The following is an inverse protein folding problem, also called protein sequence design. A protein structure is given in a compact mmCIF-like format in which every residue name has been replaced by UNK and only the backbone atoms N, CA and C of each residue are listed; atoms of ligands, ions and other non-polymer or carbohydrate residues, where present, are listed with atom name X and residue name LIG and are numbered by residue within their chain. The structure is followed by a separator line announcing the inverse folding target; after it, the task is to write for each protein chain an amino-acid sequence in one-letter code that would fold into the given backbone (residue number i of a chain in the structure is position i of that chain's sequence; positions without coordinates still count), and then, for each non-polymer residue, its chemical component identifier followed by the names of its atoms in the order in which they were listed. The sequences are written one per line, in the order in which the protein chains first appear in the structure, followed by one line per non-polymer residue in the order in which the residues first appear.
data_IF_060193143860
#
_entry.id   IF_060193143860
#
_cell.length_a   1.000
_cell.length_b   1.000
_cell.length_c   1.000
_cell.angle_alpha   90.00
_cell.angle_beta   90.00
_cell.angle_gamma   90.00
#
_symmetry.space_group_name_H-M   'P 1'
#
loop_
_entity.id
_entity.type
_entity.pdbx_description
1 polymer ?
#
# COMPACT_ATOMS: atom_id res chain seq x y z
N UNK A 1 -49.27 53.12 7.69
CA UNK A 1 -49.01 51.89 8.39
C UNK A 1 -47.80 50.83 7.31
N UNK A 2 -46.80 50.86 7.38
CA UNK A 2 -45.83 50.61 6.11
C UNK A 2 -44.84 49.61 6.91
N UNK A 3 -45.07 48.44 6.71
CA UNK A 3 -44.19 47.60 7.47
C UNK A 3 -43.19 46.99 6.42
N UNK A 4 -41.89 47.80 6.92
CA UNK A 4 -40.70 46.96 6.08
C UNK A 4 -40.26 45.64 6.45
N UNK A 5 -40.45 44.45 6.38
CA UNK A 5 -39.73 43.74 6.48
C UNK A 5 -38.39 43.31 5.91
N UNK A 6 -37.38 43.19 6.82
CA UNK A 6 -35.87 43.65 6.32
C UNK A 6 -35.84 41.96 6.63
N UNK A 7 -35.60 40.98 5.34
CA UNK A 7 -35.29 39.96 5.47
C UNK A 7 -33.44 39.88 5.53
N UNK A 8 -33.04 39.17 6.82
CA UNK A 8 -31.71 38.98 6.98
C UNK A 8 -31.27 37.62 5.89
N UNK A 9 -30.37 38.09 5.26
CA UNK A 9 -30.11 36.50 4.26
C UNK A 9 -28.65 35.95 5.33
N UNK A 10 -29.03 34.64 5.42
CA UNK A 10 -28.16 34.41 6.22
C UNK A 10 -27.14 33.28 4.99
N UNK A 11 -25.92 33.91 4.90
CA UNK A 11 -24.84 33.58 4.28
C UNK A 11 -24.32 32.14 4.68
N UNK A 12 -24.94 30.59 4.74
CA UNK A 12 -24.41 29.49 4.82
C UNK A 12 -23.01 29.55 4.07
N UNK A 13 -21.86 29.46 4.52
CA UNK A 13 -20.00 30.19 4.12
C UNK A 13 -20.21 28.03 4.45
N UNK A 14 -20.25 27.41 3.30
CA UNK A 14 -19.94 26.08 3.10
C UNK A 14 -18.20 25.89 2.85
N UNK A 15 -17.55 25.92 4.24
CA UNK A 15 -16.37 25.77 4.26
C UNK A 15 -15.90 24.16 3.40
N UNK A 16 -15.55 24.15 2.18
CA UNK A 16 -15.08 23.03 1.35
C UNK A 16 -13.68 23.16 2.20
N UNK A 17 -14.05 21.87 3.19
CA UNK A 17 -12.57 21.15 4.03
C UNK A 17 -12.19 20.52 2.13
N UNK A 18 -11.11 21.53 1.92
CA UNK A 18 -9.96 21.38 0.63
C UNK A 18 -9.35 19.68 1.18
N UNK A 19 -9.40 19.01 0.35
CA UNK A 19 -9.02 17.25 0.01
C UNK A 19 -7.21 17.76 -0.11
N UNK A 20 -6.62 17.58 1.02
CA UNK A 20 -5.17 17.36 0.50
C UNK A 20 -4.61 16.59 -0.66
N UNK A 21 -4.19 17.49 -1.15
CA UNK A 21 -3.22 17.20 -2.57
C UNK A 21 -2.57 16.40 -2.49
N UNK A 22 -2.84 14.96 -3.25
CA UNK A 22 -1.43 13.66 -3.34
C UNK A 22 -0.07 14.77 -3.34
N UNK A 23 0.52 13.70 -2.09
CA UNK A 23 1.78 14.22 -2.51
C UNK A 23 3.35 12.92 -2.33
N UNK A 24 4.39 12.90 -2.87
CA UNK A 24 5.33 12.14 -3.01
C UNK A 24 5.52 11.46 -1.29
N UNK A 25 5.45 10.08 -1.12
CA UNK A 25 5.74 9.16 -0.23
C UNK A 25 7.04 8.87 -0.89
N UNK A 26 7.66 9.34 -2.20
CA UNK A 26 9.10 8.41 -2.05
C UNK A 26 9.57 9.21 -3.35
N UNK A 27 10.87 10.25 -3.03
CA UNK A 27 11.22 11.09 -4.33
C UNK A 27 12.31 10.45 -5.56
N UNK A 28 12.00 9.18 -5.66
CA UNK A 28 12.48 8.51 -6.89
C UNK A 28 14.37 8.58 -6.50
N UNK A 29 14.70 9.25 -5.49
CA UNK A 29 16.42 9.31 -5.61
C UNK A 29 17.17 9.00 -4.19
N UNK A 30 16.33 9.22 -3.28
CA UNK A 30 16.93 8.51 -1.83
C UNK A 30 15.50 7.83 -0.76
N UNK A 31 16.67 7.56 0.59
CA UNK A 31 15.58 6.47 0.79
C UNK A 31 15.38 7.59 1.98
N UNK A 32 15.10 8.83 2.09
CA UNK A 32 15.04 9.82 3.07
C UNK A 32 13.28 9.44 3.29
N UNK A 33 13.18 9.52 4.72
CA UNK A 33 11.48 8.99 5.18
C UNK A 33 11.57 7.66 5.42
N UNK A 34 12.75 6.75 4.94
CA UNK A 34 12.74 5.27 5.04
C UNK A 34 13.49 4.80 5.83
N UNK A 35 13.76 3.27 6.36
CA UNK A 35 14.27 2.29 6.88
C UNK A 35 14.24 0.94 6.37
N UNK A 36 15.38 0.30 6.37
CA UNK A 36 15.15 -1.08 6.01
C UNK A 36 17.00 -1.52 5.61
N UNK A 37 17.25 -2.71 5.29
CA UNK A 37 18.34 -3.04 4.28
C UNK A 37 18.66 -2.08 3.54
N UNK A 38 19.40 -1.02 3.46
CA UNK A 38 19.43 -0.33 2.76
C UNK A 38 21.06 -0.19 1.37
N UNK A 39 21.45 -1.47 2.23
CA UNK A 39 23.24 -1.62 2.13
C UNK A 39 22.66 -3.04 1.13
N UNK A 40 22.27 -3.48 1.42
CA UNK A 40 22.64 -5.23 0.97
C UNK A 40 21.47 -5.52 -0.16
N UNK A 41 20.08 -4.94 0.10
CA UNK A 41 18.82 -5.66 -0.07
C UNK A 41 17.68 -4.29 -0.72
N UNK A 42 18.09 -2.93 -0.55
CA UNK A 42 17.26 -2.32 -1.62
C UNK A 42 18.02 -1.19 -1.69
N UNK A 43 17.93 -1.27 -3.38
CA UNK A 43 18.26 -0.29 -4.31
C UNK A 43 17.44 0.57 -4.37
N UNK A 44 18.03 2.09 -4.91
CA UNK A 44 17.22 2.78 -6.21
C UNK A 44 17.79 2.93 -7.46
N UNK A 45 16.59 2.40 -8.22
CA UNK A 45 17.14 2.13 -9.83
C UNK A 45 17.00 2.85 -10.34
N UNK A 46 16.58 3.60 -11.49
CA UNK A 46 15.54 4.18 -12.59
C UNK A 46 14.41 4.32 -11.68
N UNK A 47 14.80 5.48 -10.87
CA UNK A 47 13.45 5.88 -9.90
C UNK A 47 12.72 4.97 -9.10
N UNK A 48 12.87 3.36 -9.22
CA UNK A 48 12.41 2.75 -8.27
C UNK A 48 13.04 2.19 -6.99
N UNK A 49 12.50 1.92 -5.75
CA UNK A 49 13.10 0.42 -5.10
C UNK A 49 12.71 -0.37 -5.43
N UNK A 50 14.05 -0.67 -5.37
CA UNK A 50 14.47 -2.14 -6.13
C UNK A 50 15.11 -3.13 -5.28
N UNK A 51 14.51 -4.43 -5.34
CA UNK A 51 15.37 -5.35 -4.31
C UNK A 51 14.93 -6.76 -5.05
N UNK A 52 15.67 -7.93 -4.68
CA UNK A 52 15.88 -9.08 -5.29
C UNK A 52 16.51 -9.47 -6.68
N UNK A 53 16.62 -10.45 -7.14
CA UNK A 53 17.21 -10.67 -8.35
C UNK A 53 16.86 -12.05 -8.97
N UNK A 54 16.86 -12.25 -10.18
CA UNK A 54 16.45 -13.24 -10.97
C UNK A 54 17.22 -14.53 -10.71
N UNK A 55 18.37 -13.92 -10.85
CA UNK A 55 19.48 -15.30 -10.77
C UNK A 55 19.85 -15.19 -9.72
N UNK A 56 19.61 -15.02 -8.07
CA UNK A 56 19.58 -15.48 -6.94
C UNK A 56 18.65 -15.62 -6.23
N UNK A 57 18.82 -16.77 -5.14
CA UNK A 57 17.58 -16.79 -4.00
C UNK A 57 17.46 -15.60 -3.23
N UNK A 58 16.19 -15.04 -2.88
CA UNK A 58 16.21 -14.14 -1.67
C UNK A 58 15.83 -15.00 -0.46
N UNK A 59 17.29 -14.77 0.57
CA UNK A 59 16.71 -15.57 1.47
C UNK A 59 15.86 -15.75 2.43
N UNK A 60 15.49 -14.07 2.86
CA UNK A 60 14.06 -14.09 3.79
C UNK A 60 13.28 -13.15 3.15
N UNK A 61 12.23 -12.75 3.62
CA UNK A 61 11.50 -11.78 3.36
C UNK A 61 12.58 -10.28 4.21
N UNK A 62 12.26 -9.08 3.44
CA UNK A 62 12.54 -8.13 3.71
C UNK A 62 11.66 -6.80 3.26
N UNK A 63 12.03 -5.74 4.06
CA UNK A 63 11.19 -4.55 3.73
C UNK A 63 11.55 -3.44 3.97
N UNK A 64 11.31 -2.77 3.13
CA UNK A 64 11.77 -1.17 3.56
C UNK A 64 10.37 -0.03 3.69
N UNK A 65 10.06 0.38 5.36
CA UNK A 65 9.29 0.72 6.15
C UNK A 65 9.15 2.53 6.00
N UNK A 66 8.61 2.84 5.79
CA UNK A 66 8.54 4.34 5.89
C UNK A 66 8.66 4.81 7.97
N UNK A 67 9.68 5.77 8.10
CA UNK A 67 9.41 6.52 9.43
C UNK A 67 9.04 7.10 9.88
N UNK A 68 7.56 7.61 9.51
CA UNK A 68 6.38 8.02 10.31
C UNK A 68 4.94 6.93 9.59
N UNK A 69 4.56 7.44 10.78
CA UNK A 69 2.94 6.40 10.50
C UNK A 69 2.22 7.39 10.09
N UNK A 70 1.02 6.30 9.45
CA UNK A 70 -0.42 7.08 8.57
C UNK A 70 -1.64 6.58 9.22
N UNK A 71 -2.44 7.29 9.44
CA UNK A 71 -3.98 7.05 9.43
C UNK A 71 -4.84 6.56 8.27
N UNK A 72 -5.70 7.51 8.49
CA UNK A 72 -7.06 7.29 6.65
C UNK A 72 -5.69 7.95 5.99
N UNK A 73 -5.73 7.11 4.68
CA UNK A 73 -5.48 7.32 3.45
C UNK A 73 -5.68 6.78 1.84
N UNK A 74 -4.99 7.32 1.44
CA UNK A 74 -5.34 6.88 -0.40
C UNK A 74 -3.66 6.93 -0.43
N UNK A 75 -3.26 5.83 -1.01
CA UNK A 75 -2.06 5.45 -1.52
C UNK A 75 -1.83 4.90 -2.85
N UNK A 76 -1.43 5.53 -3.79
CA UNK A 76 -0.85 5.10 -5.84
C UNK A 76 0.11 5.24 -5.82
N UNK A 77 0.79 3.93 -6.54
CA UNK A 77 1.89 3.48 -7.00
C UNK A 77 2.38 2.13 -8.18
N UNK A 78 3.32 2.30 -8.13
CA UNK A 78 3.52 1.69 -9.45
C UNK A 78 4.40 0.52 -9.03
N UNK A 79 4.01 -1.17 -9.24
CA UNK A 79 4.72 -2.19 -8.55
C UNK A 79 4.75 -3.28 -10.15
N UNK A 80 6.12 -3.72 -9.82
CA UNK A 80 6.09 -4.79 -10.80
C UNK A 80 7.15 -5.73 -10.80
N UNK A 81 6.76 -6.62 -10.77
CA UNK A 81 7.91 -8.26 -9.94
C UNK A 81 7.96 -8.94 -11.45
N UNK A 82 9.08 -9.37 -11.25
CA UNK A 82 9.94 -10.85 -12.55
C UNK A 82 10.44 -12.05 -11.32
N UNK A 83 10.48 -13.07 -12.04
CA UNK A 83 11.19 -14.12 -10.92
C UNK A 83 10.97 -15.49 -12.30
N UNK A 84 11.86 -16.32 -11.88
CA UNK A 84 12.18 -17.46 -12.10
C UNK A 84 11.85 -18.80 -11.98
N UNK A 85 11.84 -18.71 -10.47
CA UNK A 85 11.49 -19.72 -9.18
C UNK A 85 11.02 -19.49 -8.29
N UNK A 86 9.93 -20.33 -7.38
CA UNK A 86 10.04 -20.35 -6.01
C UNK A 86 8.76 -19.28 -5.92
N UNK A 87 8.38 -19.41 -4.72
CA UNK A 87 7.38 -17.80 -4.21
C UNK A 87 7.35 -16.19 -4.76
N UNK A 88 7.24 -16.32 -6.21
CA UNK A 88 7.91 -15.09 -6.79
C UNK A 88 6.29 -14.04 -5.92
N UNK A 89 6.49 -13.04 -5.16
CA UNK A 89 5.74 -12.28 -4.54
C UNK A 89 6.65 -11.06 -3.67
N UNK A 90 5.58 -10.36 -3.32
CA UNK A 90 5.92 -9.22 -2.78
C UNK A 90 4.48 -8.72 -2.15
N UNK A 91 4.30 -7.11 -1.82
CA UNK A 91 3.27 -6.36 -1.38
C UNK A 91 3.65 -5.07 -0.92
N UNK A 92 2.56 -4.40 -0.57
CA UNK A 92 2.57 -3.25 0.04
C UNK A 92 2.15 -3.10 1.44
N UNK A 93 3.03 -3.40 2.53
CA UNK A 93 2.15 -2.88 3.65
C UNK A 93 1.61 -1.60 4.58
N UNK A 94 0.61 -2.38 5.05
CA UNK A 94 -0.18 -0.37 5.67
C UNK A 94 -0.44 -1.11 6.94
N UNK A 95 -0.81 0.21 7.94
CA UNK A 95 -1.28 0.11 9.10
C UNK A 95 -0.04 -0.79 9.83
N UNK A 96 1.01 -0.63 9.15
CA UNK A 96 1.89 -2.21 10.25
C UNK A 96 2.90 -1.52 10.81
N UNK A 97 3.62 -2.33 12.25
CA UNK A 97 4.69 -2.11 12.91
C UNK A 97 5.10 -3.39 12.68
N UNK A 98 6.95 -2.57 12.97
CA UNK A 98 8.68 -3.73 12.72
C UNK A 98 8.00 -4.17 14.17
N UNK A 99 7.99 -5.92 14.06
CA UNK A 99 8.18 -7.33 14.79
C UNK A 99 9.73 -6.66 15.61
N UNK A 100 9.21 -6.47 17.08
CA UNK A 100 10.77 -6.32 17.93
C UNK A 100 11.94 -7.50 17.38
N UNK A 101 12.78 -7.20 17.40
CA UNK A 101 13.99 -8.59 16.99
C UNK A 101 14.21 -9.04 16.06
N UNK A 102 13.19 -8.79 14.86
CA UNK A 102 13.11 -9.24 13.97
C UNK A 102 13.30 -8.85 12.46
N UNK A 103 13.24 -9.25 11.25
CA UNK A 103 13.46 -8.68 10.21
C UNK A 103 11.70 -8.84 9.50
N UNK A 104 10.71 -8.84 10.15
CA UNK A 104 9.30 -9.22 9.84
C UNK A 104 8.50 -8.09 10.18
N UNK A 105 7.73 -7.80 9.64
CA UNK A 105 6.69 -6.52 10.09
C UNK A 105 5.33 -7.35 10.03
N UNK A 106 4.24 -6.36 10.97
CA UNK A 106 2.89 -7.15 11.59
C UNK A 106 1.88 -5.50 10.81
N UNK A 107 1.13 -6.10 10.06
CA UNK A 107 -0.19 -5.10 9.49
C UNK A 107 -0.66 -6.25 8.10
N UNK A 108 -1.56 -5.07 7.55
CA UNK A 108 -2.16 -5.24 6.39
C UNK A 108 -1.18 -5.26 5.35
N UNK A 109 -1.24 -6.28 4.11
CA UNK A 109 -0.49 -6.48 3.07
C UNK A 109 -1.64 -6.28 1.62
N UNK A 110 -1.45 -5.52 1.02
CA UNK A 110 -1.82 -5.54 -0.57
C UNK A 110 -1.05 -6.03 -1.42
N UNK A 111 -1.15 -7.40 -1.68
CA UNK A 111 -0.22 -8.53 -2.09
C UNK A 111 -0.33 -8.57 -3.76
N UNK A 112 1.39 -8.60 -4.13
CA UNK A 112 1.60 -8.69 -5.93
C UNK A 112 2.61 -10.03 -6.05
N UNK A 113 2.03 -10.22 -6.84
CA UNK A 113 2.85 -11.70 -7.22
C UNK A 113 1.92 -13.51 -7.00
N UNK A 114 2.89 -14.37 -7.24
CA UNK A 114 2.24 -15.50 -6.94
C UNK A 114 0.65 -15.57 -7.32
N UNK A 115 0.04 -15.19 -8.08
CA UNK A 115 -1.10 -15.43 -8.29
C UNK A 115 -1.82 -14.63 -6.90
N UNK A 116 -1.56 -13.45 -6.16
CA UNK A 116 -2.29 -13.13 -4.73
C UNK A 116 -2.08 -11.39 -5.02
N UNK A 117 -2.03 -11.31 -6.68
CA UNK A 117 -1.83 -9.84 -7.26
C UNK A 117 -3.32 -9.34 -6.69
N UNK A 118 -3.49 -7.93 -6.27
CA UNK A 118 -4.78 -7.55 -6.07
C UNK A 118 -5.06 -8.00 -4.84
N UNK A 119 -5.08 -8.95 -3.56
CA UNK A 119 -5.16 -9.26 -2.48
C UNK A 119 -5.30 -8.87 -1.05
N UNK A 120 -5.97 -8.83 -0.41
CA UNK A 120 -5.55 -8.54 0.55
C UNK A 120 -5.13 -9.32 1.60
N UNK A 121 -4.33 -9.18 2.35
CA UNK A 121 -3.85 -10.07 3.90
C UNK A 121 -3.50 -9.66 5.00
N UNK A 122 -3.82 -10.16 6.23
CA UNK A 122 -2.95 -9.87 6.99
C UNK A 122 -1.67 -10.12 7.85
N UNK A 123 -0.65 -9.66 7.76
CA UNK A 123 0.75 -10.17 7.59
C UNK A 123 1.20 -10.46 9.00
N UNK A 124 1.69 -11.54 9.66
CA UNK A 124 2.30 -12.08 11.29
C UNK A 124 1.23 -11.57 12.28
N UNK A 125 0.08 -11.19 11.83
CA UNK A 125 -0.78 -10.72 12.76
C UNK A 125 -2.38 -12.09 12.99
N UNK A 126 -2.38 -12.27 11.54
CA UNK A 126 -3.21 -13.20 11.49
C UNK A 126 -2.71 -14.82 10.92
N UNK A 127 -1.36 -15.49 10.21
CA UNK A 127 -1.15 -15.94 9.70
C UNK A 127 -1.04 -16.10 8.65
N UNK A 128 -1.59 -15.26 7.99
CA UNK A 128 -2.25 -15.65 6.79
C UNK A 128 -3.18 -16.50 6.01
N UNK A 129 -4.03 -16.67 7.18
CA UNK A 129 -5.74 -17.15 6.67
C UNK A 129 -7.05 -16.74 6.90
N UNK A 130 -6.33 -15.15 6.66
CA UNK A 130 -7.46 -14.25 6.69
C UNK A 130 -7.02 -13.64 5.42
N UNK A 131 -7.05 -14.17 4.06
CA UNK A 131 -6.46 -13.94 2.83
C UNK A 131 -7.93 -13.67 1.96
N UNK A 132 -8.29 -12.14 1.26
CA UNK A 132 -9.61 -11.70 0.81
C UNK A 132 -8.66 -11.33 -0.51
N UNK A 133 -9.57 -12.45 -1.12
CA UNK A 133 -8.91 -12.34 -2.85
C UNK A 133 -9.94 -11.99 -3.68
N UNK A 134 -9.65 -11.54 -5.27
CA UNK A 134 -10.49 -11.16 -5.88
C UNK A 134 -10.91 -12.12 -6.41
N UNK A 135 -12.26 -12.06 -7.22
CA UNK A 135 -12.11 -13.80 -8.40
C UNK A 135 -11.30 -13.99 -9.64
N UNK A 136 -11.19 -15.38 -9.47
CA UNK A 136 -10.19 -15.17 -10.97
C UNK A 136 -10.63 -14.07 -12.07
N UNK A 137 -11.90 -14.41 -12.73
CA UNK A 137 -12.16 -13.13 -13.61
C UNK A 137 -11.73 -11.24 -13.55
N UNK A 138 -11.59 -11.21 -12.01
CA UNK A 138 -11.49 -9.73 -11.77
C UNK A 138 -9.83 -9.86 -11.93
N UNK A 139 -9.30 -10.72 -11.20
CA UNK A 139 -7.84 -10.75 -10.97
C UNK A 139 -7.19 -10.77 -12.48
N UNK A 140 -7.78 -11.59 -13.25
CA UNK A 140 -7.30 -11.41 -14.61
C UNK A 140 -7.55 -10.32 -16.19
N UNK A 141 -8.50 -9.98 -15.05
CA UNK A 141 -8.70 -8.13 -15.93
C UNK A 141 -8.26 -7.57 -15.66
N UNK A 142 -7.54 -7.39 -13.99
CA UNK A 142 -6.91 -6.19 -13.60
C UNK A 142 -4.89 -6.31 -13.98
N UNK A 143 -4.78 -7.76 -13.87
CA UNK A 143 -3.00 -7.87 -13.56
C UNK A 143 -2.83 -7.56 -15.37
N UNK A 144 -1.68 -6.75 -15.43
CA UNK A 144 -0.99 -6.88 -16.32
C UNK A 144 0.60 -7.68 -16.13
N UNK A 145 0.77 -8.95 -16.58
CA UNK A 145 2.06 -9.77 -16.30
C UNK A 145 2.94 -9.23 -17.15
N UNK A 146 4.15 -9.26 -16.29
CA UNK A 146 6.13 -9.20 -16.70
C UNK A 146 5.85 -7.30 -16.90
N UNK A 147 4.62 -6.74 -16.68
CA UNK A 147 4.73 -5.05 -16.56
C UNK A 147 4.19 -4.06 -15.09
N UNK A 148 4.78 -2.79 -15.32
CA UNK A 148 4.20 -2.19 -14.33
C UNK A 148 2.48 -2.28 -14.11
N UNK A 149 2.09 -2.52 -13.13
CA UNK A 149 0.82 -2.18 -12.92
C UNK A 149 1.01 -1.04 -11.66
N UNK A 150 -0.56 -0.72 -11.97
CA UNK A 150 -0.82 0.77 -10.75
C UNK A 150 -1.45 0.05 -9.70
N UNK A 151 -1.58 0.15 -8.65
CA UNK A 151 -1.51 -0.12 -7.45
C UNK A 151 -2.87 1.31 -6.64
N UNK A 152 -3.79 0.79 -6.21
CA UNK A 152 -4.36 1.87 -5.44
C UNK A 152 -4.93 1.15 -3.93
N UNK A 153 -4.38 1.84 -3.21
CA UNK A 153 -4.94 1.36 -1.98
C UNK A 153 -5.94 2.72 -0.96
N UNK A 154 -7.45 2.42 -0.86
CA UNK A 154 -7.72 3.65 0.56
C UNK A 154 -8.25 2.93 1.53
N UNK A 155 -7.76 3.96 2.25
CA UNK A 155 -8.17 3.24 3.86
C UNK A 155 -8.59 4.01 4.96
N UNK A 156 -10.05 4.08 5.47
CA UNK A 156 -10.61 5.25 6.07
C UNK A 156 -11.54 4.99 6.91
N UNK A 157 -11.40 4.96 8.15
CA UNK A 157 -12.00 4.15 9.21
C UNK A 157 -11.23 2.98 9.32
N UNK A 158 -12.25 1.61 9.75
CA UNK A 158 -12.03 0.15 9.37
C UNK A 158 -12.42 -0.16 7.14
N UNK A 159 -12.37 0.34 7.00
CA UNK A 159 -12.52 0.67 5.38
C UNK A 159 -11.46 0.60 4.63
N UNK A 160 -11.70 -0.93 3.86
CA UNK A 160 -9.82 -1.12 3.19
C UNK A 160 -10.74 -1.33 1.79
N UNK A 161 -9.71 -0.79 0.53
CA UNK A 161 -10.26 -0.60 -0.84
C UNK A 161 -9.19 -0.81 -1.46
N UNK A 162 -8.92 -1.71 -2.13
CA UNK A 162 -7.78 -2.04 -3.18
C UNK A 162 -8.22 -2.40 -4.36
N UNK A 163 -7.16 -1.54 -5.47
CA UNK A 163 -7.57 -1.51 -7.17
C UNK A 163 -6.42 -1.91 -7.32
N UNK A 164 -6.20 -2.76 -8.84
CA UNK A 164 -5.37 -3.02 -9.46
C UNK A 164 -5.72 -2.89 -11.21
N UNK A 165 -4.92 -1.48 -11.58
CA UNK A 165 -5.18 -1.15 -12.94
C UNK A 165 -6.63 -0.34 -13.22
N UNK A 166 -6.84 0.16 -11.89
CA UNK A 166 -8.16 0.62 -12.11
C UNK A 166 -9.66 -0.04 -11.60
N UNK A 167 -9.58 -2.09 -11.73
CA UNK A 167 -10.24 -2.85 -11.06
C UNK A 167 -10.08 -2.91 -9.87
N UNK A 168 -11.34 -2.44 -8.92
CA UNK A 168 -11.86 -2.61 -7.60
C UNK A 168 -11.57 -4.33 -6.90
N UNK A 169 -10.74 -4.91 -6.65
CA UNK A 169 -10.10 -5.88 -6.56
C UNK A 169 -10.67 -6.56 -4.58
N UNK A 170 -10.89 -5.75 -3.82
CA UNK A 170 -11.14 -5.80 -2.36
C UNK A 170 -11.88 -4.68 -2.06
N UNK A 171 -12.76 -4.86 -1.00
CA UNK A 171 -13.88 -3.68 -0.49
C UNK A 171 -13.80 -4.69 1.12
N UNK A 172 -13.60 -4.31 1.44
CA UNK A 172 -13.28 -4.89 3.05
C UNK A 172 -13.81 -3.93 4.25
N UNK A 173 -14.35 -4.69 4.98
CA UNK A 173 -14.39 -4.02 6.81
C UNK A 173 -13.81 -4.34 7.54
N UNK A 174 -12.96 -4.22 8.17
CA UNK A 174 -12.40 -4.67 9.59
C UNK A 174 -13.10 -4.74 10.54
N UNK A 175 -13.65 -5.44 11.08
CA UNK A 175 -14.68 -5.88 12.39
C UNK A 175 -14.12 -6.00 13.51
N UNK A 176 -12.34 -5.84 13.73
CA UNK A 176 -12.15 -6.17 15.07
C UNK A 176 -12.02 -4.80 15.40
N UNK A 177 -12.16 -3.86 16.31
CA UNK A 177 -12.07 -2.37 16.78
C UNK A 177 -10.56 -2.51 17.16
N UNK A 178 -10.14 -3.83 17.78
CA UNK A 178 -8.47 -3.48 18.43
C UNK A 178 -7.86 -3.37 17.86
N UNK A 179 -8.26 -3.86 16.47
CA UNK A 179 -6.78 -3.57 15.34
C UNK A 179 -6.36 -2.24 14.83
N UNK A 180 -5.38 -2.16 14.86
CA UNK A 180 -4.60 -0.55 15.00
C UNK A 180 -4.97 -0.32 13.21
N UNK A 181 -5.62 0.99 12.90
CA UNK A 181 -5.98 2.05 11.59
C UNK A 181 -4.68 2.73 11.47
N UNK A 182 -3.56 2.49 12.57
CA UNK A 182 -2.52 3.34 11.86
C UNK A 182 -1.26 2.65 11.96
N UNK A 183 -0.31 3.18 11.30
CA UNK A 183 0.39 2.69 11.01
C UNK A 183 1.79 2.95 10.08
N UNK A 184 3.03 2.27 10.04
CA UNK A 184 4.21 2.51 8.95
C UNK A 184 3.60 1.47 7.41
N UNK A 185 3.90 2.03 6.03
CA UNK A 185 3.73 1.56 5.10
C UNK A 185 4.83 0.53 4.99
N UNK A 186 5.13 -0.04 4.30
CA UNK A 186 6.15 -0.65 4.06
C UNK A 186 6.06 -1.65 2.64
N UNK A 187 7.17 -1.71 1.79
CA UNK A 187 7.53 -2.57 0.67
C UNK A 187 8.11 -3.99 0.93
N UNK A 188 7.70 -5.07 0.32
CA UNK A 188 8.48 -5.91 0.61
C UNK A 188 9.08 -6.68 -0.89
N UNK A 189 10.49 -7.60 -0.24
CA UNK A 189 10.75 -8.70 -1.14
C UNK A 189 10.05 -10.02 -0.63
N UNK A 190 9.84 -10.92 -1.14
CA UNK A 190 9.47 -12.28 -0.18
C UNK A 190 11.03 -12.92 -0.53
N UNK A 191 10.97 -13.72 0.60
CA UNK A 191 12.05 -15.03 0.71
C UNK A 191 11.88 -16.39 -0.27
N UNK A 192 12.75 -17.03 -0.40
CA UNK A 192 12.57 -18.14 -1.13
C UNK A 192 11.91 -18.19 -2.40
N UNK A 193 12.26 -16.61 -3.41
CA UNK A 193 12.68 -17.07 -4.16
C UNK A 193 13.49 -16.45 -5.33
N UNK A 194 13.74 -16.59 -6.61
CA UNK A 194 14.56 -16.40 -7.49
C UNK A 194 13.90 -14.52 -8.12
N UNK A 195 13.54 -13.98 -7.48
CA UNK A 195 12.68 -12.80 -7.99
C UNK A 195 13.27 -11.33 -7.66
N UNK A 196 12.94 -10.16 -8.47
CA UNK A 196 13.24 -9.18 -8.57
C UNK A 196 11.84 -8.30 -8.49
N UNK A 197 11.60 -6.98 -7.86
CA UNK A 197 10.37 -6.33 -7.25
C UNK A 197 11.16 -4.75 -7.46
N UNK A 198 9.87 -4.07 -8.59
CA UNK A 198 9.83 -2.77 -8.50
C UNK A 198 9.17 -2.02 -7.35
N UNK A 199 9.01 -0.84 -7.21
CA UNK A 199 8.17 -0.38 -6.48
C UNK A 199 8.30 1.66 -6.89
N UNK A 200 7.91 1.77 -7.67
CA UNK A 200 8.30 3.88 -7.80
C UNK A 200 6.73 4.63 -7.95
N UNK A 201 6.59 5.73 -8.09
CA UNK A 201 5.58 6.53 -8.02
C UNK A 201 4.68 6.66 -6.91
N UNK A 202 5.13 6.68 -5.81
CA UNK A 202 4.66 6.02 -4.36
C UNK A 202 4.09 7.51 -3.94
N UNK A 203 2.50 7.57 -4.12
CA UNK A 203 1.95 9.17 -4.17
C UNK A 203 1.16 8.78 -2.92
N UNK A 204 1.46 9.89 -1.76
CA UNK A 204 0.03 9.79 -0.65
C UNK A 204 -0.86 10.55 -0.71
N UNK A 205 -2.29 10.68 -0.25
CA UNK A 205 -3.00 11.59 0.63
C UNK A 205 -3.50 11.33 1.40
N UNK A 206 -2.73 11.90 2.58
CA UNK A 206 -3.85 11.55 3.63
C UNK A 206 -5.04 12.33 4.21
N UNK A 207 -6.01 11.45 4.79
CA UNK A 207 -7.76 11.93 4.48
C UNK A 207 -8.00 12.03 6.16
N UNK A 208 -9.57 12.70 6.19
CA UNK A 208 -9.47 13.17 7.55
C UNK A 208 -9.77 11.83 8.38
N UNK A 209 -9.10 12.26 9.72
CA UNK A 209 -9.65 10.96 11.21
C UNK A 209 -11.39 11.01 10.97
#
# INVERSE_FOLDING_TARGET
MNHSRTLAAILLLAASLAQAEPVPLFDGKTFTGWEGDTTKTWKIEDGAFTAGSVDRKQAKNDFLATTKSYGNFELTLEVKIAGTEGFVNGGIQFWSERIKDSHEVRGFQADFGAGYDGALCDESRRSGRDIIRPSKELHDQALKKDEWNVYRIRAEGPHIQLWLNGVKTVDYIEKDPTIPLKGLFAVQIHGGAKSQIWYRKLMIEELPN
#
